data_IF_045306070561
#
_entry.id   IF_045306070561
#
_cell.length_a   1.000
_cell.length_b   1.000
_cell.length_c   1.000
_cell.angle_alpha   90.00
_cell.angle_beta   90.00
_cell.angle_gamma   90.00
#
_symmetry.space_group_name_H-M   'P 1'
#
loop_
_entity.id
_entity.type
_entity.pdbx_description
1 polymer ?
#
# COMPACT_ATOMS: atom_id res chain seq x y z
N UNK A 1 21.91 -21.09 -8.86
CA UNK A 1 23.60 -21.52 -8.69
C UNK A 1 24.54 -20.28 -8.66
N UNK A 2 24.69 -20.02 -7.69
CA UNK A 2 25.87 -18.88 -7.05
C UNK A 2 27.49 -18.85 -7.43
N UNK A 3 27.31 -20.27 -8.09
CA UNK A 3 29.09 -20.25 -8.41
C UNK A 3 29.17 -20.47 -9.79
N UNK A 4 30.02 -19.47 -10.19
CA UNK A 4 30.12 -19.24 -11.50
C UNK A 4 31.52 -20.00 -11.62
N UNK A 5 32.10 -20.59 -12.43
CA UNK A 5 33.09 -20.94 -12.55
C UNK A 5 33.60 -21.14 -14.30
N UNK A 6 33.92 -20.26 -14.57
CA UNK A 6 34.51 -19.97 -16.09
C UNK A 6 36.18 -20.63 -15.80
N UNK A 7 36.38 -20.87 -15.26
CA UNK A 7 37.91 -22.01 -15.27
C UNK A 7 39.14 -21.06 -14.65
N UNK A 8 39.87 -22.11 -14.46
CA UNK A 8 41.32 -21.21 -14.51
C UNK A 8 41.82 -20.01 -15.16
N UNK A 9 41.32 -19.45 -15.88
CA UNK A 9 41.44 -18.50 -17.12
C UNK A 9 40.85 -17.31 -17.11
N UNK A 10 41.45 -16.25 -17.58
CA UNK A 10 40.47 -14.92 -17.36
C UNK A 10 40.32 -15.16 -19.06
N UNK A 11 38.45 -15.14 -19.21
CA UNK A 11 37.95 -15.41 -19.89
C UNK A 11 36.65 -14.70 -20.45
N UNK A 12 36.48 -13.83 -21.36
CA UNK A 12 35.78 -13.02 -21.74
C UNK A 12 34.13 -14.18 -21.60
N UNK A 13 33.48 -13.24 -20.78
CA UNK A 13 31.74 -14.05 -20.53
C UNK A 13 30.66 -13.14 -20.63
N UNK A 14 29.50 -13.76 -20.57
CA UNK A 14 27.91 -13.37 -21.56
C UNK A 14 27.35 -12.30 -19.91
N UNK A 15 27.89 -12.53 -18.95
CA UNK A 15 27.39 -12.08 -17.80
C UNK A 15 28.06 -12.66 -16.39
N UNK A 16 28.12 -11.67 -15.63
CA UNK A 16 29.01 -11.67 -14.62
C UNK A 16 27.90 -11.85 -12.65
N UNK A 17 27.83 -12.24 -12.06
CA UNK A 17 26.69 -12.09 -11.15
C UNK A 17 27.34 -12.16 -9.50
N UNK A 18 26.62 -11.26 -8.59
CA UNK A 18 27.10 -10.53 -7.54
C UNK A 18 28.56 -9.61 -7.02
N UNK A 19 28.68 -9.22 -5.78
CA UNK A 19 29.21 -8.18 -4.77
C UNK A 19 30.52 -8.07 -5.92
N UNK A 20 30.66 -9.10 -6.75
CA UNK A 20 32.67 -9.36 -7.15
C UNK A 20 32.80 -8.82 -8.29
N UNK A 21 32.43 -7.47 -8.24
CA UNK A 21 32.99 -6.57 -9.35
C UNK A 21 33.40 -5.64 -9.68
N UNK A 22 34.08 -5.39 -10.57
CA UNK A 22 34.99 -4.20 -11.26
C UNK A 22 34.28 -3.12 -12.40
N UNK A 23 33.69 -2.04 -12.29
CA UNK A 23 33.48 -1.64 -13.79
C UNK A 23 33.89 -0.52 -13.89
N UNK A 24 34.73 -0.42 -14.81
CA UNK A 24 35.15 1.24 -15.48
C UNK A 24 34.04 2.32 -15.33
N UNK A 25 34.81 3.25 -14.95
CA UNK A 25 33.37 4.32 -14.08
C UNK A 25 33.53 5.26 -16.44
N UNK A 26 34.07 5.20 -16.81
CA UNK A 26 33.70 5.27 -18.24
C UNK A 26 32.72 4.18 -18.72
N UNK A 27 32.29 3.28 -18.65
CA UNK A 27 31.04 1.98 -18.73
C UNK A 27 30.28 3.02 -17.97
N UNK A 28 30.52 2.98 -16.49
CA UNK A 28 29.17 4.02 -15.87
C UNK A 28 28.84 5.00 -16.61
N UNK A 29 29.76 5.90 -16.88
CA UNK A 29 29.15 7.59 -17.85
C UNK A 29 28.58 7.22 -19.22
N UNK A 30 29.32 6.04 -19.88
CA UNK A 30 28.92 5.62 -21.09
C UNK A 30 27.29 5.28 -21.38
N UNK A 31 27.14 4.25 -20.70
CA UNK A 31 25.70 3.71 -20.65
C UNK A 31 24.48 4.04 -19.52
N UNK A 32 24.84 4.80 -18.11
CA UNK A 32 24.15 4.95 -17.40
C UNK A 32 24.47 4.30 -16.08
N UNK A 33 23.93 4.63 -14.97
CA UNK A 33 24.47 3.70 -13.57
C UNK A 33 22.93 2.60 -13.72
N UNK A 34 22.76 1.54 -12.71
CA UNK A 34 21.95 0.73 -12.92
C UNK A 34 20.86 1.36 -12.37
N UNK A 35 19.57 0.66 -12.55
CA UNK A 35 17.79 1.45 -12.91
C UNK A 35 17.87 1.05 -11.08
N UNK A 36 17.47 2.09 -10.51
CA UNK A 36 17.29 1.98 -8.87
C UNK A 36 15.69 0.97 -8.69
N UNK A 37 15.21 1.14 -9.48
CA UNK A 37 13.49 0.49 -9.26
C UNK A 37 13.97 -1.15 -10.14
N UNK A 38 15.11 -1.79 -10.01
CA UNK A 38 15.40 -3.37 -9.91
C UNK A 38 16.33 -3.40 -9.17
N UNK A 39 16.24 -3.66 -7.74
CA UNK A 39 17.00 -3.64 -6.92
C UNK A 39 17.12 -4.59 -5.93
N UNK A 40 17.92 -5.89 -6.32
CA UNK A 40 18.48 -7.46 -5.83
C UNK A 40 18.69 -8.27 -7.79
N UNK A 41 17.67 -9.15 -7.60
CA UNK A 41 17.26 -9.77 -8.79
C UNK A 41 17.16 -9.18 -10.13
N UNK A 42 18.41 -9.64 -10.81
CA UNK A 42 17.90 -8.72 -12.24
C UNK A 42 18.63 -6.92 -13.04
N UNK A 43 19.09 -6.48 -11.73
CA UNK A 43 19.53 -5.46 -11.81
C UNK A 43 21.20 -5.66 -12.33
N UNK A 44 21.76 -6.23 -11.73
CA UNK A 44 23.20 -6.37 -12.81
C UNK A 44 22.75 -7.06 -13.98
N UNK A 45 21.60 -8.02 -14.45
CA UNK A 45 21.34 -8.61 -15.52
C UNK A 45 21.42 -7.36 -16.67
N UNK A 46 20.04 -6.51 -16.03
CA UNK A 46 19.52 -5.74 -17.34
C UNK A 46 21.49 -4.50 -17.36
N UNK A 47 22.12 -4.14 -16.36
CA UNK A 47 22.75 -3.16 -16.91
C UNK A 47 24.13 -4.32 -17.69
N UNK A 48 24.00 -5.31 -17.72
CA UNK A 48 25.36 -6.31 -18.17
C UNK A 48 24.58 -6.58 -19.53
N UNK A 49 23.28 -6.30 -19.98
CA UNK A 49 22.51 -6.58 -21.17
C UNK A 49 22.94 -5.34 -21.69
N UNK A 50 22.47 -4.15 -21.26
CA UNK A 50 22.94 -2.70 -21.78
C UNK A 50 24.35 -2.46 -21.97
N UNK A 51 25.18 -3.18 -21.51
CA UNK A 51 26.89 -2.72 -21.73
C UNK A 51 27.18 -3.97 -23.04
N UNK A 52 26.35 -4.98 -22.97
CA UNK A 52 26.97 -5.93 -24.10
C UNK A 52 26.39 -5.31 -25.34
N UNK A 53 24.96 -4.79 -25.75
CA UNK A 53 24.48 -3.88 -26.78
C UNK A 53 25.43 -3.08 -27.08
N UNK A 54 26.13 -2.11 -25.87
CA UNK A 54 26.95 -1.38 -26.65
C UNK A 54 28.30 -1.93 -26.65
N UNK A 55 28.13 -2.93 -27.04
CA UNK A 55 29.78 -3.54 -27.90
C UNK A 55 30.75 -3.08 -26.67
N UNK A 56 30.35 -3.50 -25.35
CA UNK A 56 31.10 -3.62 -24.21
C UNK A 56 31.87 -5.09 -23.75
N UNK A 57 32.73 -5.27 -23.05
CA UNK A 57 32.82 -6.86 -22.94
C UNK A 57 32.90 -6.82 -21.20
N UNK A 58 33.01 -8.16 -20.94
CA UNK A 58 33.10 -9.01 -19.68
C UNK A 58 34.00 -9.80 -19.33
N UNK A 59 34.31 -9.55 -18.60
CA UNK A 59 35.86 -10.81 -18.21
C UNK A 59 35.53 -11.02 -16.68
N UNK A 60 35.85 -12.58 -16.89
CA UNK A 60 36.03 -13.25 -15.72
C UNK A 60 38.03 -12.83 -15.58
N UNK A 61 37.95 -12.70 -14.21
CA UNK A 61 39.18 -12.71 -13.56
C UNK A 61 39.52 -13.78 -12.47
N UNK A 62 40.21 -14.94 -13.41
CA UNK A 62 40.31 -16.22 -12.51
C UNK A 62 41.02 -15.83 -11.09
N UNK A 63 41.71 -14.86 -11.03
CA UNK A 63 42.51 -14.79 -10.15
C UNK A 63 41.60 -13.86 -8.81
N UNK A 64 40.21 -13.68 -9.56
CA UNK A 64 40.05 -12.79 -8.14
C UNK A 64 38.72 -13.07 -7.27
N UNK A 65 38.60 -14.58 -6.96
CA UNK A 65 38.23 -15.24 -6.31
C UNK A 65 37.70 -14.88 -5.11
N UNK A 66 36.75 -14.98 -4.46
CA UNK A 66 36.54 -14.74 -3.31
C UNK A 66 35.25 -15.46 -2.87
N UNK A 67 35.87 -15.14 -1.26
CA UNK A 67 35.05 -16.58 -0.74
C UNK A 67 33.82 -15.97 0.43
N UNK A 68 32.87 -16.43 -0.52
CA UNK A 68 31.44 -15.85 0.34
C UNK A 68 30.83 -16.66 1.04
N UNK A 69 31.39 -15.88 2.37
CA UNK A 69 31.10 -16.33 3.60
C UNK A 69 29.65 -15.59 4.39
N UNK A 70 29.33 -16.66 4.97
CA UNK A 70 27.86 -16.09 5.76
C UNK A 70 27.99 -16.29 7.17
N UNK A 71 27.89 -15.55 8.25
CA UNK A 71 28.69 -15.52 9.81
C UNK A 71 27.32 -14.49 10.41
N UNK A 72 27.08 -15.64 11.76
CA UNK A 72 26.64 -14.66 12.34
C UNK A 72 24.62 -15.02 12.42
N UNK A 73 23.83 -14.02 12.71
CA UNK A 73 22.50 -14.10 12.59
C UNK A 73 22.32 -14.48 11.16
N UNK A 74 23.24 -14.44 10.10
CA UNK A 74 22.59 -14.77 8.68
C UNK A 74 22.50 -16.19 8.26
N UNK A 75 23.26 -16.57 9.17
CA UNK A 75 23.64 -18.06 8.96
C UNK A 75 22.33 -19.09 9.41
N UNK A 76 21.67 -18.02 9.98
CA UNK A 76 20.49 -18.78 10.47
C UNK A 76 19.36 -19.10 10.01
N UNK A 77 18.34 -20.01 10.16
CA UNK A 77 17.23 -20.51 9.19
C UNK A 77 16.33 -19.69 9.31
N UNK A 78 15.70 -18.37 10.14
CA UNK A 78 14.79 -17.57 9.79
C UNK A 78 15.45 -16.63 8.81
N UNK A 79 16.73 -16.08 9.18
CA UNK A 79 17.73 -15.40 8.19
C UNK A 79 17.62 -15.50 6.86
N UNK A 80 17.83 -17.02 6.61
CA UNK A 80 17.80 -17.75 5.22
C UNK A 80 16.52 -17.62 4.89
N UNK A 81 15.55 -17.94 5.29
CA UNK A 81 13.88 -17.71 4.51
C UNK A 81 13.41 -16.45 4.43
N UNK A 82 13.91 -15.35 5.40
CA UNK A 82 13.56 -14.02 4.90
C UNK A 82 14.33 -13.62 3.35
N UNK A 83 15.45 -13.48 3.89
CA UNK A 83 16.74 -13.19 2.38
C UNK A 83 15.93 -14.10 0.96
N UNK A 84 15.36 -15.47 1.45
CA UNK A 84 14.77 -16.56 0.30
C UNK A 84 13.74 -15.75 -0.17
N UNK A 85 12.56 -14.99 0.23
CA UNK A 85 11.60 -14.92 0.39
C UNK A 85 11.44 -13.39 -0.29
N UNK A 86 12.50 -12.54 -0.14
CA UNK A 86 12.58 -11.05 -0.66
C UNK A 86 13.50 -11.64 -2.23
N UNK A 87 14.06 -12.51 -2.13
CA UNK A 87 14.42 -12.70 -3.57
C UNK A 87 13.35 -13.69 -4.40
N UNK A 88 12.74 -14.20 -4.27
CA UNK A 88 11.58 -15.07 -4.49
C UNK A 88 10.90 -13.62 -5.29
N UNK A 89 10.51 -12.54 -4.39
CA UNK A 89 9.75 -11.54 -4.68
C UNK A 89 9.99 -10.46 -6.19
N UNK A 90 11.22 -10.58 -6.04
CA UNK A 90 12.28 -9.80 -7.00
C UNK A 90 12.25 -10.97 -8.20
N UNK A 91 12.38 -12.06 -7.93
CA UNK A 91 12.34 -13.06 -9.11
C UNK A 91 11.12 -13.25 -9.78
N UNK A 92 9.97 -12.90 -9.05
CA UNK A 92 8.51 -13.13 -9.79
C UNK A 92 8.45 -11.99 -10.28
N UNK A 93 8.63 -10.23 -9.91
CA UNK A 93 8.92 -8.95 -10.58
C UNK A 93 9.37 -9.11 -12.03
N UNK A 94 10.62 -9.81 -12.41
CA UNK A 94 11.95 -10.01 -13.01
C UNK A 94 10.81 -10.88 -14.29
N UNK A 95 10.59 -12.22 -13.75
CA UNK A 95 9.74 -12.87 -14.72
C UNK A 95 8.71 -11.94 -15.20
N UNK A 96 7.73 -11.36 -14.67
CA UNK A 96 6.61 -10.60 -15.27
C UNK A 96 6.76 -9.47 -16.24
N UNK A 97 8.18 -8.58 -15.77
CA UNK A 97 8.84 -7.72 -17.10
C UNK A 97 9.38 -8.72 -18.13
N UNK A 98 9.91 -10.00 -17.63
CA UNK A 98 10.55 -10.60 -19.36
C UNK A 98 9.22 -11.49 -19.72
N UNK A 99 8.20 -11.26 -19.39
CA UNK A 99 6.60 -11.81 -20.06
C UNK A 99 6.95 -13.46 -19.64
N UNK A 100 7.48 -13.95 -19.12
CA UNK A 100 7.75 -15.46 -18.94
C UNK A 100 6.96 -16.00 -17.08
N UNK A 101 6.51 -15.18 -16.37
CA UNK A 101 5.95 -15.82 -15.39
C UNK A 101 5.05 -16.70 -15.45
N UNK A 102 5.95 -17.68 -14.36
CA UNK A 102 4.57 -19.06 -14.52
C UNK A 102 3.37 -18.41 -13.87
N UNK A 103 2.09 -19.49 -14.27
CA UNK A 103 0.77 -19.33 -13.91
C UNK A 103 0.70 -19.78 -12.69
N UNK A 104 -0.41 -18.91 -12.20
CA UNK A 104 -0.57 -19.31 -10.25
C UNK A 104 -0.57 -20.86 -9.45
N UNK A 105 -1.54 -21.19 -10.72
CA UNK A 105 -1.30 -22.75 -10.64
C UNK A 105 0.29 -23.18 -10.47
N UNK A 106 1.30 -23.00 -10.98
CA UNK A 106 2.29 -23.35 -11.37
C UNK A 106 2.82 -22.86 -10.11
N UNK A 107 3.25 -21.59 -9.65
CA UNK A 107 3.60 -21.34 -8.19
C UNK A 107 2.93 -21.66 -7.27
N UNK A 108 1.73 -22.33 -7.35
CA UNK A 108 1.62 -23.36 -5.68
C UNK A 108 2.05 -24.12 -5.84
N UNK A 109 1.80 -25.08 -6.80
CA UNK A 109 2.58 -26.52 -7.01
C UNK A 109 3.49 -26.20 -6.89
N UNK A 110 4.58 -25.80 -6.88
CA UNK A 110 6.18 -25.40 -6.50
C UNK A 110 5.89 -24.95 -4.99
N UNK A 111 5.88 -24.44 -4.34
CA UNK A 111 5.51 -24.44 -3.15
C UNK A 111 5.14 -25.39 -2.56
N UNK A 112 3.98 -25.82 -2.53
CA UNK A 112 3.52 -27.17 -2.19
C UNK A 112 4.63 -28.39 -2.52
N UNK A 113 5.51 -28.63 -3.80
CA UNK A 113 6.76 -29.00 -3.61
C UNK A 113 7.73 -29.06 -2.73
N UNK A 114 7.70 -27.53 -2.69
CA UNK A 114 9.20 -27.23 -1.59
C UNK A 114 8.43 -27.49 -0.07
N UNK A 115 7.15 -27.19 0.06
CA UNK A 115 6.99 -27.71 1.65
C UNK A 115 6.93 -29.32 1.97
N UNK A 116 6.73 -30.20 1.47
CA UNK A 116 7.05 -31.38 0.95
C UNK A 116 8.10 -32.09 1.07
N UNK A 117 9.42 -31.77 0.32
CA UNK A 117 10.75 -31.45 0.09
C UNK A 117 11.28 -31.76 1.16
N UNK A 118 10.77 -30.40 2.47
CA UNK A 118 11.67 -30.66 3.88
C UNK A 118 11.61 -31.80 4.05
N UNK A 119 10.26 -32.10 5.01
CA UNK A 119 10.08 -33.51 5.84
C UNK A 119 10.35 -34.66 5.36
N UNK A 120 9.83 -34.73 3.62
CA UNK A 120 9.93 -36.35 3.17
C UNK A 120 11.36 -36.53 2.75
N UNK A 121 11.93 -35.34 2.61
CA UNK A 121 13.60 -35.91 2.34
C UNK A 121 15.06 -35.33 4.00
N UNK A 122 14.21 -34.72 4.07
CA UNK A 122 14.76 -34.43 5.67
C UNK A 122 16.07 -33.25 5.38
N UNK A 123 15.63 -32.11 4.60
CA UNK A 123 16.08 -31.17 3.77
C UNK A 123 15.79 -30.09 4.58
N UNK A 124 17.33 -29.45 4.98
CA UNK A 124 17.20 -28.12 5.79
C UNK A 124 17.04 -27.20 4.73
N UNK A 125 17.46 -27.30 3.53
CA UNK A 125 16.81 -26.06 2.52
C UNK A 125 15.35 -26.15 2.34
N UNK A 126 14.94 -26.94 2.43
CA UNK A 126 13.29 -27.42 2.11
C UNK A 126 12.60 -26.11 2.58
N UNK A 127 13.05 -25.17 4.07
CA UNK A 127 11.60 -23.91 4.39
C UNK A 127 12.42 -22.96 3.37
N UNK A 128 13.89 -22.57 2.84
CA UNK A 128 14.46 -21.95 2.46
C UNK A 128 13.47 -21.61 1.02
N UNK A 129 13.79 -23.02 0.56
CA UNK A 129 13.11 -23.43 -0.62
C UNK A 129 11.92 -23.09 -0.76
N UNK A 130 10.73 -23.22 0.37
CA UNK A 130 9.50 -23.09 0.56
C UNK A 130 9.18 -21.40 0.42
N UNK A 131 10.18 -20.82 1.35
CA UNK A 131 10.20 -19.31 1.39
C UNK A 131 10.58 -18.15 0.74
N UNK A 132 11.13 -19.00 -0.29
CA UNK A 132 10.98 -18.33 -1.43
C UNK A 132 9.81 -18.73 -2.76
N UNK A 133 9.85 -19.73 -2.68
CA UNK A 133 8.19 -19.74 -3.58
C UNK A 133 6.72 -18.77 -2.97
N UNK A 134 7.20 -19.10 -1.55
CA UNK A 134 6.06 -17.89 -1.31
C UNK A 134 6.20 -16.70 -1.85
N UNK A 135 7.01 -16.13 -1.35
CA UNK A 135 7.42 -15.07 -1.82
C UNK A 135 7.61 -14.30 -3.27
N UNK A 136 7.74 -15.57 -4.20
CA UNK A 136 6.84 -15.62 -5.81
C UNK A 136 5.80 -15.34 -5.53
N UNK A 137 4.90 -16.64 -5.01
CA UNK A 137 3.49 -16.50 -4.66
C UNK A 137 2.73 -15.03 -4.24
N UNK A 138 3.42 -14.96 -3.08
CA UNK A 138 3.12 -13.15 -2.94
C UNK A 138 3.01 -12.25 -4.01
N UNK A 139 3.87 -11.95 -4.88
CA UNK A 139 3.84 -10.95 -5.69
C UNK A 139 2.99 -11.45 -6.87
N UNK A 140 2.88 -12.62 -7.40
CA UNK A 140 1.67 -13.41 -7.96
C UNK A 140 0.60 -12.88 -7.84
N UNK A 141 0.13 -13.06 -6.70
CA UNK A 141 -1.22 -12.52 -5.55
C UNK A 141 -1.10 -11.35 -5.18
N UNK A 142 -0.30 -10.14 -5.21
CA UNK A 142 -0.60 -9.09 -5.53
C UNK A 142 -1.07 -8.71 -6.82
N UNK A 143 -2.54 -7.64 -6.67
CA UNK A 143 -2.63 -7.46 -7.44
C UNK A 143 -1.83 -6.48 -8.26
N UNK A 144 -1.24 -7.35 -9.26
CA UNK A 144 -0.40 -5.59 -10.25
C UNK A 144 -1.65 -5.10 -10.40
N UNK A 145 -1.64 -3.60 -10.09
CA UNK A 145 -2.47 -2.93 -10.85
C UNK A 145 -2.43 -2.29 -12.03
N UNK A 146 -3.68 -2.82 -12.86
CA UNK A 146 -3.54 -2.75 -13.96
C UNK A 146 -2.86 -1.81 -14.59
N UNK A 147 -1.80 -1.68 -15.94
CA UNK A 147 -1.21 -0.71 -16.36
C UNK A 147 -1.81 0.89 -16.37
N UNK A 148 -1.75 1.71 -15.84
CA UNK A 148 -2.81 3.09 -15.16
C UNK A 148 -2.46 3.26 -17.03
N UNK A 149 -4.33 3.53 -17.32
CA UNK A 149 -4.32 4.04 -19.20
C UNK A 149 -3.65 5.04 -18.99
N UNK A 150 -3.01 5.01 -20.44
CA UNK A 150 -2.08 6.42 -20.61
C UNK A 150 -3.18 7.34 -20.91
N UNK A 151 -3.27 8.57 -20.21
CA UNK A 151 -4.10 9.28 -20.74
C UNK A 151 -4.20 10.62 -19.70
N UNK A 152 -5.04 11.81 -20.03
CA UNK A 152 -4.74 13.20 -19.27
C UNK A 152 -5.26 13.16 -18.01
N UNK A 153 -5.87 12.40 -17.86
CA UNK A 153 -6.78 12.41 -16.41
C UNK A 153 -5.83 11.20 -15.30
N UNK A 154 -4.07 11.98 -15.20
CA UNK A 154 -3.24 11.39 -14.11
C UNK A 154 -4.09 11.86 -12.62
N UNK A 155 -5.06 12.12 -12.65
CA UNK A 155 -5.88 12.90 -11.18
C UNK A 155 -6.73 11.40 -10.94
N UNK A 156 -6.86 10.35 -11.82
CA UNK A 156 -7.47 9.32 -11.48
C UNK A 156 -7.06 8.08 -11.28
N UNK A 157 -7.17 7.25 -10.02
CA UNK A 157 -6.59 5.59 -10.02
C UNK A 157 -6.07 5.05 -11.15
N UNK A 158 -7.17 5.33 -12.19
CA UNK A 158 -6.98 4.48 -13.87
C UNK A 158 -7.57 2.69 -13.23
N UNK A 159 -8.37 2.57 -12.04
CA UNK A 159 -8.95 1.29 -11.78
C UNK A 159 -10.19 1.55 -11.22
N UNK A 160 -10.98 0.75 -11.76
CA UNK A 160 -12.73 0.76 -10.44
C UNK A 160 -12.54 0.11 -9.29
N UNK A 161 -11.34 -0.67 -9.04
CA UNK A 161 -11.09 -0.80 -7.50
C UNK A 161 -11.86 -2.26 -6.90
N UNK A 162 -12.78 -2.69 -7.97
CA UNK A 162 -14.10 -3.48 -7.31
C UNK A 162 -12.79 -4.93 -7.22
N UNK A 163 -13.02 -5.97 -6.29
CA UNK A 163 -12.80 -7.21 -5.70
C UNK A 163 -13.57 -7.92 -5.64
N UNK A 164 -13.97 -8.78 -7.01
CA UNK A 164 -15.11 -10.01 -7.09
C UNK A 164 -14.84 -11.27 -7.41
N UNK A 165 -15.41 -12.54 -6.86
CA UNK A 165 -15.38 -14.08 -7.68
C UNK A 165 -14.22 -14.41 -6.27
N UNK A 166 -13.52 -15.33 -6.93
CA UNK A 166 -12.29 -16.21 -6.31
C UNK A 166 -10.92 -15.28 -5.82
N UNK A 167 -11.27 -13.97 -6.56
CA UNK A 167 -10.23 -12.90 -6.32
C UNK A 167 -10.62 -12.68 -4.41
N UNK A 168 -11.60 -11.66 -4.70
CA UNK A 168 -12.84 -11.90 -3.04
C UNK A 168 -12.43 -12.74 -1.73
N UNK A 169 -12.59 -14.08 -2.42
CA UNK A 169 -12.00 -15.00 -1.14
C UNK A 169 -10.54 -14.57 -0.92
N UNK A 170 -9.62 -15.11 -1.58
CA UNK A 170 -8.41 -15.31 -1.26
C UNK A 170 -7.41 -13.76 -1.02
N UNK A 171 -8.24 -12.37 -1.20
CA UNK A 171 -7.84 -11.64 -0.27
C UNK A 171 -8.47 -11.74 1.20
N UNK A 172 -9.92 -12.07 1.01
CA UNK A 172 -10.21 -12.58 2.35
C UNK A 172 -9.93 -13.39 3.71
N UNK A 173 -9.31 -14.62 2.70
CA UNK A 173 -7.97 -15.23 3.37
C UNK A 173 -6.95 -14.39 4.18
N UNK A 174 -6.87 -13.90 2.92
CA UNK A 174 -4.68 -13.01 3.35
C UNK A 174 -5.66 -12.26 4.69
N UNK A 175 -6.59 -11.17 4.12
CA UNK A 175 -7.19 -10.88 5.64
C UNK A 175 -7.40 -11.35 6.65
N UNK A 176 -7.93 -12.94 6.62
CA UNK A 176 -8.20 -13.45 8.32
C UNK A 176 -6.18 -13.90 8.92
N UNK A 177 -5.35 -13.70 7.54
CA UNK A 177 -4.55 -14.79 7.96
C UNK A 177 -3.03 -13.35 8.81
N UNK A 178 -3.34 -11.91 8.33
CA UNK A 178 -2.79 -10.70 8.54
C UNK A 178 -3.93 -10.26 9.84
N UNK A 179 -4.77 -10.89 10.21
CA UNK A 179 -5.42 -10.56 11.27
C UNK A 179 -5.01 -11.22 12.86
N UNK A 180 -4.89 -12.58 12.50
CA UNK A 180 -4.21 -13.86 13.28
C UNK A 180 -2.80 -13.45 13.76
N UNK A 181 -2.16 -13.02 12.21
CA UNK A 181 -0.34 -12.44 12.75
C UNK A 181 -0.60 -11.39 13.94
N UNK A 182 -1.27 -10.43 13.11
CA UNK A 182 -1.18 -9.42 14.44
C UNK A 182 -2.19 -9.51 15.50
N UNK A 183 -2.35 -10.99 15.76
CA UNK A 183 -2.89 -10.96 17.50
C UNK A 183 -1.79 -11.97 18.01
N UNK A 184 -1.38 -12.77 17.30
CA UNK A 184 -0.46 -13.31 17.76
C UNK A 184 0.86 -13.46 18.02
N UNK A 185 1.33 -11.95 17.31
CA UNK A 185 2.47 -11.02 17.44
C UNK A 185 2.31 -10.05 18.33
N UNK A 186 1.53 -9.82 19.26
CA UNK A 186 1.03 -8.91 20.10
C UNK A 186 0.88 -7.46 19.79
N UNK A 187 0.32 -7.10 17.87
CA UNK A 187 0.94 -6.37 18.05
C UNK A 187 -0.92 -5.14 18.20
N UNK A 188 -1.70 -6.26 18.40
CA UNK A 188 -2.85 -5.77 18.42
C UNK A 188 -3.15 -5.29 20.03
N UNK A 189 -2.30 -6.00 20.75
CA UNK A 189 -2.43 -5.63 22.38
C UNK A 189 -1.34 -4.68 22.72
N UNK A 190 -0.10 -4.41 21.63
CA UNK A 190 0.60 -3.06 21.67
C UNK A 190 -0.14 -1.61 21.49
N UNK A 191 -1.10 -1.72 20.34
CA UNK A 191 -1.76 -1.00 19.89
C UNK A 191 -3.07 -0.39 20.69
N UNK A 192 -3.28 -1.18 21.39
CA UNK A 192 -4.67 -1.31 22.47
C UNK A 192 -3.99 -0.70 24.08
N UNK A 193 -2.95 -1.16 24.45
CA UNK A 193 -2.24 0.07 25.12
C UNK A 193 -1.50 1.22 24.88
N UNK A 194 -1.48 1.43 23.66
CA UNK A 194 -0.92 3.43 23.30
C UNK A 194 -1.71 4.21 23.45
N UNK A 195 -3.08 3.34 22.83
CA UNK A 195 -4.17 3.88 22.69
C UNK A 195 -4.73 3.94 24.86
N UNK A 196 -5.05 3.14 25.03
CA UNK A 196 -5.02 3.66 26.39
C UNK A 196 -4.27 4.47 27.26
N UNK A 197 -2.67 5.26 26.59
CA UNK A 197 -2.30 5.93 26.87
C UNK A 197 -2.55 7.34 26.46
N UNK A 198 -3.00 7.55 25.15
CA UNK A 198 -3.47 8.74 24.87
C UNK A 198 -4.15 9.46 24.89
N UNK A 199 -4.00 10.54 25.53
CA UNK A 199 -5.24 11.51 25.70
C UNK A 199 -6.75 10.95 25.53
N UNK A 200 -7.66 11.61 26.34
CA UNK A 200 -9.20 11.74 25.84
C UNK A 200 -9.23 12.88 24.66
N UNK A 201 -9.90 12.59 23.43
CA UNK A 201 -9.57 13.50 22.10
C UNK A 201 -11.58 13.71 21.97
N UNK A 202 -11.93 15.32 21.55
CA UNK A 202 -13.18 15.63 21.52
C UNK A 202 -13.22 15.24 19.83
N UNK A 203 -14.18 14.46 19.34
CA UNK A 203 -14.13 13.86 17.82
C UNK A 203 -15.46 14.35 17.08
N UNK A 204 -15.62 15.21 16.04
CA UNK A 204 -16.95 15.04 15.03
C UNK A 204 -16.97 14.05 14.17
N UNK A 205 -17.75 13.34 13.63
CA UNK A 205 -17.62 12.17 12.65
C UNK A 205 -19.32 12.64 12.33
N UNK A 206 -18.89 12.65 10.64
CA UNK A 206 -19.93 12.94 9.77
C UNK A 206 -19.92 11.82 8.81
N UNK A 207 -21.83 11.74 8.62
CA UNK A 207 -21.44 10.60 7.62
C UNK A 207 -23.14 10.66 6.73
N UNK A 208 -23.15 10.82 5.90
CA UNK A 208 -24.46 11.28 5.00
C UNK A 208 -24.93 9.48 4.65
N UNK A 209 -26.25 9.21 4.93
CA UNK A 209 -26.66 7.95 5.04
C UNK A 209 -27.97 8.03 4.11
N UNK A 210 -27.78 6.93 3.02
CA UNK A 210 -28.94 6.64 2.44
C UNK A 210 -29.63 5.44 2.73
N UNK A 211 -31.50 5.81 3.03
CA UNK A 211 -32.18 5.15 4.15
C UNK A 211 -32.79 4.14 2.57
N UNK A 212 -32.65 4.33 1.65
CA UNK A 212 -33.09 3.62 0.32
C UNK A 212 -32.01 2.22 -0.24
N UNK A 213 -30.85 2.05 0.62
CA UNK A 213 -30.01 1.78 0.61
C UNK A 213 -29.75 0.73 1.83
N UNK A 214 -29.19 -0.66 1.85
CA UNK A 214 -28.55 -0.77 2.83
C UNK A 214 -27.05 0.02 3.28
N UNK A 215 -26.59 0.03 4.71
CA UNK A 215 -25.96 0.99 5.26
C UNK A 215 -25.63 0.41 6.48
N UNK A 216 -24.58 0.67 7.06
CA UNK A 216 -23.96 0.12 8.45
C UNK A 216 -23.78 1.52 9.54
N UNK A 217 -24.59 2.56 9.16
CA UNK A 217 -24.60 3.78 10.08
C UNK A 217 -24.47 3.88 11.15
N UNK A 218 -25.38 2.98 12.05
CA UNK A 218 -25.76 2.42 13.41
C UNK A 218 -24.58 1.77 14.06
N UNK A 219 -23.93 0.53 13.65
CA UNK A 219 -22.71 -0.21 13.83
C UNK A 219 -21.89 0.67 13.83
N UNK A 220 -21.27 1.94 12.33
CA UNK A 220 -20.40 2.71 12.40
C UNK A 220 -20.46 3.63 13.90
N UNK A 221 -21.51 4.42 14.18
CA UNK A 221 -21.82 5.08 15.13
C UNK A 221 -21.74 4.43 16.21
N UNK A 222 -22.35 2.68 16.72
CA UNK A 222 -22.01 2.82 17.92
C UNK A 222 -20.42 2.09 18.31
N UNK A 223 -19.71 1.54 17.06
CA UNK A 223 -17.92 1.64 17.10
C UNK A 223 -17.62 2.75 17.86
N UNK A 224 -17.77 3.87 17.13
CA UNK A 224 -16.98 5.00 17.86
C UNK A 224 -17.28 5.83 18.88
N UNK A 225 -19.26 5.68 19.45
CA UNK A 225 -19.17 6.05 20.49
C UNK A 225 -19.22 4.76 21.25
N UNK A 226 -18.15 3.55 21.35
CA UNK A 226 -17.87 2.47 22.66
C UNK A 226 -16.17 2.89 22.25
N UNK A 227 -15.99 4.23 22.08
CA UNK A 227 -14.41 5.02 22.15
C UNK A 227 -14.44 5.21 23.26
N UNK A 228 -13.12 5.72 24.15
CA UNK A 228 -12.99 6.65 25.24
C UNK A 228 -12.98 8.26 24.96
N UNK A 229 -13.23 8.19 23.31
CA UNK A 229 -12.86 9.73 23.38
C UNK A 229 -14.59 10.43 23.57
N UNK A 230 -14.57 11.69 23.59
CA UNK A 230 -15.83 12.02 23.55
C UNK A 230 -16.13 12.54 21.77
N UNK A 231 -17.31 11.51 21.44
CA UNK A 231 -17.68 11.64 19.96
C UNK A 231 -18.98 12.15 19.80
N UNK A 232 -19.15 13.39 18.83
CA UNK A 232 -20.03 13.85 18.03
C UNK A 232 -20.53 13.60 16.83
N UNK A 233 -21.41 12.35 16.79
CA UNK A 233 -21.53 11.83 15.44
C UNK A 233 -22.78 12.26 14.92
N UNK A 234 -22.54 13.08 13.38
CA UNK A 234 -23.96 13.22 12.87
C UNK A 234 -23.83 12.52 11.78
N UNK A 235 -25.54 12.59 11.66
CA UNK A 235 -26.01 11.79 10.29
C UNK A 235 -26.90 12.82 9.59
N UNK A 236 -26.37 13.02 8.13
CA UNK A 236 -27.06 13.64 7.30
C UNK A 236 -28.05 12.85 6.02
N UNK A 237 -29.12 12.71 6.40
CA UNK A 237 -30.04 12.51 4.75
C UNK A 237 -29.33 12.53 3.36
N UNK A 238 -29.21 11.77 2.76
CA UNK A 238 -28.98 12.31 1.02
C UNK A 238 -29.69 13.25 0.64
N UNK A 239 -29.71 14.12 0.19
CA UNK A 239 -30.91 14.96 -1.03
C UNK A 239 -30.80 15.12 -2.17
N UNK A 240 -31.13 16.17 -2.92
CA UNK A 240 -30.54 16.27 -4.35
C UNK A 240 -29.57 17.19 -4.44
N UNK A 241 -28.56 17.34 -3.68
CA UNK A 241 -27.61 18.24 -3.14
C UNK A 241 -26.63 16.76 -3.22
N UNK A 242 -25.02 17.73 -3.86
CA UNK A 242 -24.03 16.74 -3.46
C UNK A 242 -23.35 16.19 -2.18
N UNK A 243 -22.55 14.86 -2.02
CA UNK A 243 -22.78 14.60 -1.31
C UNK A 243 -21.76 15.70 0.10
N UNK A 244 -20.72 17.02 -0.80
CA UNK A 244 -19.67 17.60 0.01
C UNK A 244 -21.05 18.58 0.10
N UNK A 245 -21.65 18.94 -0.13
CA UNK A 245 -22.56 20.35 -0.26
C UNK A 245 -23.13 19.87 0.65
N UNK A 246 -23.76 18.94 1.15
CA UNK A 246 -24.43 18.27 2.45
C UNK A 246 -23.51 17.80 3.56
N UNK A 247 -21.98 17.87 3.47
CA UNK A 247 -21.04 17.88 4.46
C UNK A 247 -21.00 19.54 4.61
N UNK A 248 -21.37 20.27 3.98
CA UNK A 248 -20.45 21.62 4.40
C UNK A 248 -22.10 21.91 5.34
N UNK A 249 -23.23 21.66 4.80
CA UNK A 249 -24.47 21.88 5.90
C UNK A 249 -24.31 21.33 6.90
N UNK A 250 -23.91 20.39 7.32
CA UNK A 250 -23.76 20.10 8.97
C UNK A 250 -22.26 20.33 9.14
N UNK A 251 -21.46 20.89 8.89
CA UNK A 251 -20.60 21.74 8.94
C UNK A 251 -20.71 23.19 9.55
N UNK A 252 -21.54 23.59 8.89
CA UNK A 252 -22.19 24.76 8.70
C UNK A 252 -22.97 25.67 10.15
N UNK A 253 -22.51 26.70 10.93
CA UNK A 253 -22.50 26.91 11.94
C UNK A 253 -21.86 26.00 13.56
N UNK A 254 -21.17 24.97 13.09
CA UNK A 254 -20.01 24.16 14.03
C UNK A 254 -18.93 25.10 14.06
N UNK A 255 -18.29 25.09 15.32
CA UNK A 255 -17.11 25.51 16.00
C UNK A 255 -16.27 24.24 15.77
N UNK A 256 -15.51 23.89 14.54
CA UNK A 256 -14.81 22.79 14.35
C UNK A 256 -13.32 23.25 15.43
N UNK A 257 -13.17 24.35 15.66
CA UNK A 257 -11.79 24.52 16.33
C UNK A 257 -12.00 23.79 17.84
N UNK A 258 -13.15 23.27 18.54
CA UNK A 258 -13.66 22.57 19.72
C UNK A 258 -12.98 21.45 19.07
N UNK A 259 -12.97 20.67 18.34
CA UNK A 259 -12.45 19.59 17.69
C UNK A 259 -10.74 19.44 17.67
N UNK A 260 -10.24 18.07 18.22
CA UNK A 260 -8.81 17.61 18.39
C UNK A 260 -9.12 17.22 16.58
N UNK A 261 -10.35 16.39 16.33
CA UNK A 261 -10.83 15.45 14.82
C UNK A 261 -11.63 15.43 14.64
N UNK A 262 -11.71 15.59 13.45
CA UNK A 262 -13.10 15.39 12.00
C UNK A 262 -12.91 14.38 11.23
N UNK A 263 -14.30 13.34 11.41
CA UNK A 263 -13.92 12.26 10.31
C UNK A 263 -15.07 12.20 9.59
N UNK A 264 -14.71 11.85 8.30
CA UNK A 264 -15.92 11.89 7.53
C UNK A 264 -15.83 10.59 6.45
N UNK A 265 -17.23 9.93 7.28
CA UNK A 265 -17.46 8.00 7.11
C UNK A 265 -18.71 8.03 6.27
N UNK A 266 -18.03 7.07 5.08
CA UNK A 266 -19.04 7.21 4.10
C UNK A 266 -20.22 5.84 5.01
N UNK A 267 -21.45 5.59 4.33
CA UNK A 267 -22.96 4.83 5.19
C UNK A 267 -22.12 3.10 5.09
N UNK A 268 -21.61 2.84 4.32
CA UNK A 268 -21.35 1.21 3.97
C UNK A 268 -19.98 0.71 4.39
N UNK A 269 -19.57 1.62 5.52
CA UNK A 269 -18.24 0.98 5.65
C UNK A 269 -18.23 0.21 7.05
N UNK A 270 -17.72 -1.13 7.35
CA UNK A 270 -17.47 -1.17 8.90
C UNK A 270 -16.24 -1.16 9.52
N UNK A 271 -16.40 -0.77 10.34
CA UNK A 271 -15.19 -0.20 11.51
C UNK A 271 -14.47 -1.42 12.07
N UNK A 272 -13.29 -1.84 12.02
CA UNK A 272 -12.93 -2.81 13.22
C UNK A 272 -13.01 -2.60 14.61
N UNK A 273 -12.77 -3.25 15.64
CA UNK A 273 -13.68 -2.93 17.03
C UNK A 273 -12.17 -2.50 17.79
N UNK A 274 -12.65 -1.43 18.37
CA UNK A 274 -11.76 -0.19 18.84
C UNK A 274 -11.20 0.56 18.15
N UNK A 275 -11.76 1.07 16.84
CA UNK A 275 -11.65 1.82 15.61
C UNK A 275 -10.37 2.95 16.27
N UNK A 276 -11.83 3.67 16.78
CA UNK A 276 -11.91 5.51 16.73
C UNK A 276 -9.87 5.34 17.58
N UNK A 277 -10.25 4.55 18.82
CA UNK A 277 -8.75 4.80 19.77
C UNK A 277 -7.45 4.43 19.30
N UNK A 278 -7.57 3.34 18.60
CA UNK A 278 -6.50 2.88 18.30
C UNK A 278 -5.76 3.43 16.82
N UNK A 279 -7.20 4.10 15.64
CA UNK A 279 -6.69 4.97 14.98
C UNK A 279 -6.42 6.07 14.81
N UNK A 280 -6.46 7.33 16.04
CA UNK A 280 -5.47 8.05 16.57
C UNK A 280 -4.73 7.79 17.18
N UNK A 281 -4.55 6.90 18.42
CA UNK A 281 -3.16 6.41 18.44
C UNK A 281 -2.03 6.67 17.80
N UNK A 282 -2.57 5.50 16.36
CA UNK A 282 -1.18 5.49 15.21
C UNK A 282 -1.21 7.00 14.25
N UNK A 283 -2.68 7.33 13.98
CA UNK A 283 -2.51 8.99 13.36
C UNK A 283 -1.45 9.89 14.34
N UNK A 284 -1.66 9.95 15.37
CA UNK A 284 -0.83 11.25 16.23
C UNK A 284 0.69 10.84 16.58
N UNK A 285 0.93 9.64 16.88
CA UNK A 285 1.95 8.69 17.23
C UNK A 285 3.18 8.75 15.78
N UNK A 286 2.56 9.41 14.90
CA UNK A 286 3.66 9.92 13.95
C UNK A 286 3.29 11.43 13.45
N UNK A 287 2.20 12.62 14.18
CA UNK A 287 2.21 13.61 13.89
C UNK A 287 1.00 13.57 12.50
N UNK A 288 0.40 12.59 11.84
CA UNK A 288 -0.33 12.49 10.99
C UNK A 288 -1.10 14.07 10.67
N UNK A 289 -1.59 14.91 10.03
CA UNK A 289 -2.73 15.83 9.74
C UNK A 289 -3.63 15.20 9.08
N UNK A 290 -3.48 14.54 8.07
CA UNK A 290 -4.59 14.03 7.00
C UNK A 290 -4.75 12.25 7.10
N UNK A 291 -5.44 11.92 7.84
CA UNK A 291 -5.43 10.20 8.24
C UNK A 291 -6.96 9.43 7.44
N UNK A 292 -6.03 8.17 6.87
CA UNK A 292 -7.30 7.11 6.99
C UNK A 292 -6.96 6.16 7.25
N UNK A 293 -7.98 5.39 7.49
CA UNK A 293 -7.35 3.64 7.80
C UNK A 293 -7.06 2.64 6.44
N UNK A 294 -6.45 1.96 6.56
CA UNK A 294 -6.31 1.67 5.56
C UNK A 294 -7.53 0.23 5.21
N UNK A 295 -7.50 0.30 4.02
CA UNK A 295 -8.83 -0.83 3.28
C UNK A 295 -8.29 -1.97 3.64
N UNK A 296 -9.19 -2.91 3.63
CA UNK A 296 -9.31 -4.67 3.94
C UNK A 296 -8.94 -4.73 2.25
N UNK A 297 -7.58 -5.77 2.10
CA UNK A 297 -7.92 -6.57 0.65
C UNK A 297 -8.80 -6.86 0.01
N UNK A 298 -10.15 -7.11 0.44
CA UNK A 298 -11.15 -7.67 -0.14
C UNK A 298 -12.33 -6.39 -0.42
N UNK A 299 -12.02 -5.25 0.35
CA UNK A 299 -12.14 -4.01 -0.31
C UNK A 299 -12.13 -3.66 -1.23
N UNK A 300 -13.26 -2.83 -1.91
CA UNK A 300 -13.78 -1.98 -3.35
C UNK A 300 -12.61 -0.40 -2.69
N UNK A 301 -11.19 -0.37 -3.66
CA UNK A 301 -10.22 0.56 -3.05
C UNK A 301 -9.84 0.93 -4.35
N UNK A 302 -9.75 2.42 -5.16
CA UNK A 302 -9.49 2.26 -6.49
C UNK A 302 -8.26 2.59 -6.27
N UNK A 303 -7.26 2.65 -5.66
CA UNK A 303 -5.92 3.33 -5.23
C UNK A 303 -5.38 2.37 -4.27
N UNK A 304 -4.19 1.64 -4.94
CA UNK A 304 -3.93 0.41 -4.48
C UNK A 304 -2.77 0.87 -3.34
N UNK A 305 -2.14 1.38 -2.96
CA UNK A 305 -1.88 2.30 -1.77
C UNK A 305 -2.72 2.27 -0.48
N UNK A 306 -3.86 2.49 -0.71
CA UNK A 306 -4.86 2.21 0.35
C UNK A 306 -5.00 1.33 1.06
N UNK A 307 -4.88 -0.14 0.16
CA UNK A 307 -4.65 -0.92 0.57
C UNK A 307 -4.18 -1.71 1.77
N UNK A 308 -4.47 -2.52 2.93
CA UNK A 308 -3.34 -2.80 4.13
C UNK A 308 -1.93 -3.60 3.99
N UNK A 309 -1.00 -2.92 4.20
CA UNK A 309 0.21 -3.87 4.14
C UNK A 309 0.41 -4.82 5.50
N UNK A 310 1.38 -6.00 5.07
CA UNK A 310 1.29 -6.80 5.78
C UNK A 310 3.03 -6.45 6.41
N UNK A 311 2.62 -6.32 8.11
CA UNK A 311 3.46 -5.80 8.71
C UNK A 311 4.14 -4.22 8.81
N UNK A 312 2.82 -3.85 8.36
CA UNK A 312 2.48 -2.36 8.64
C UNK A 312 1.81 -1.80 10.00
N UNK A 313 2.32 -1.14 10.61
CA UNK A 313 1.32 -0.22 11.80
C UNK A 313 0.90 0.71 11.19
N UNK A 314 1.56 1.69 10.25
CA UNK A 314 0.97 2.90 10.13
C UNK A 314 2.10 3.13 8.26
N UNK A 315 1.50 3.63 7.63
CA UNK A 315 2.33 4.31 6.35
C UNK A 315 2.73 5.80 6.63
N UNK A 316 3.13 6.99 6.40
CA UNK A 316 3.04 7.69 5.84
C UNK A 316 3.06 7.51 4.40
N UNK A 317 2.01 8.63 3.67
CA UNK A 317 1.69 8.70 2.33
C UNK A 317 1.67 9.70 1.47
N UNK A 318 2.59 9.85 0.56
CA UNK A 318 1.84 11.04 -0.25
C UNK A 318 0.55 11.34 -0.83
N UNK A 319 -0.53 10.38 -0.66
CA UNK A 319 -2.00 10.69 -0.64
C UNK A 319 -3.06 9.86 0.37
N UNK A 320 -4.17 10.52 0.44
CA UNK A 320 -5.23 9.94 1.37
C UNK A 320 -6.20 10.12 0.36
N UNK A 321 -6.98 9.15 0.05
CA UNK A 321 -8.08 9.32 -0.44
C UNK A 321 -9.26 10.10 -0.06
N UNK A 322 -10.23 10.54 -0.35
CA UNK A 322 -11.47 10.81 -0.17
C UNK A 322 -12.57 10.47 0.60
N UNK A 323 -12.63 9.25 0.45
CA UNK A 323 -12.86 8.02 1.16
C UNK A 323 -12.40 7.31 1.60
N UNK A 324 -13.50 5.63 1.62
CA UNK A 324 -14.86 5.90 2.69
C UNK A 324 -14.27 6.72 4.14
N UNK A 325 -13.15 6.61 4.72
CA UNK A 325 -13.07 7.21 5.49
C UNK A 325 -11.78 7.91 5.60
N UNK A 326 -12.09 9.06 5.96
CA UNK A 326 -10.85 10.42 6.15
C UNK A 326 -11.14 10.93 7.33
N UNK A 327 -9.75 11.61 8.09
CA UNK A 327 -9.94 11.85 9.59
C UNK A 327 -8.72 12.91 9.07
N UNK A 328 -9.35 14.68 9.39
CA UNK A 328 -8.54 15.53 9.08
C UNK A 328 -8.23 16.18 11.06
N UNK A 329 -7.20 16.54 11.29
CA UNK A 329 -7.04 16.95 12.45
C UNK A 329 -6.70 18.30 12.70
N UNK A 330 -6.98 19.11 13.73
CA UNK A 330 -7.26 20.15 13.94
C UNK A 330 -6.63 21.25 12.73
N UNK A 331 -5.55 21.38 12.29
CA UNK A 331 -4.74 22.08 11.49
C UNK A 331 -5.29 21.95 10.22
N UNK A 332 -5.52 20.74 9.92
CA UNK A 332 -5.82 20.60 8.19
C UNK A 332 -7.88 20.70 7.97
N UNK A 333 -8.11 20.34 9.59
CA UNK A 333 -9.65 20.76 9.31
C UNK A 333 -9.76 22.06 9.24
N UNK A 334 -9.14 23.33 9.91
CA UNK A 334 -9.00 24.42 9.61
C UNK A 334 -8.36 25.22 7.90
N UNK A 335 -7.97 24.03 7.55
CA UNK A 335 -7.67 24.87 6.21
C UNK A 335 -8.64 23.89 5.04
N UNK A 336 -8.57 22.58 4.99
CA UNK A 336 -9.26 21.93 4.10
C UNK A 336 -11.11 21.95 4.31
N UNK A 337 -11.61 22.52 5.21
CA UNK A 337 -12.68 22.34 5.05
C UNK A 337 -13.52 24.21 5.47
N UNK A 338 -14.55 24.39 5.39
CA UNK A 338 -15.68 23.09 4.50
C UNK A 338 -14.98 22.93 3.30
N UNK A 339 -15.94 21.89 2.33
CA UNK A 339 -15.57 21.37 1.26
C UNK A 339 -15.63 22.19 0.07
N UNK A 340 -14.81 22.52 -0.75
CA UNK A 340 -15.03 23.01 -2.44
C UNK A 340 -16.46 22.55 -2.83
N UNK A 341 -17.27 23.21 -3.29
CA UNK A 341 -18.07 23.08 -3.96
C UNK A 341 -18.06 22.15 -5.09
N UNK A 342 -18.66 20.55 -4.59
CA UNK A 342 -17.88 19.38 -5.49
C UNK A 342 -19.57 18.40 -5.60
N UNK A 343 -19.90 18.19 -6.59
CA UNK A 343 -20.97 16.91 -6.22
C UNK A 343 -20.40 15.68 -5.97
N UNK A 344 -19.27 15.11 -7.28
CA UNK A 344 -18.43 14.02 -6.61
C UNK A 344 -17.55 13.65 -6.09
N UNK A 345 -16.72 14.83 -6.12
CA UNK A 345 -15.53 15.46 -5.34
C UNK A 345 -14.04 14.79 -6.09
N UNK A 346 -14.37 14.16 -7.11
CA UNK A 346 -13.28 13.74 -8.28
C UNK A 346 -12.20 14.43 -8.24
N UNK A 347 -10.86 14.37 -7.96
CA UNK A 347 -9.62 15.37 -7.30
C UNK A 347 -9.30 15.97 -6.35
N UNK A 348 -9.99 15.89 -5.38
CA UNK A 348 -10.57 16.84 -3.60
C UNK A 348 -9.30 15.66 -2.72
N UNK A 349 -9.22 14.54 -3.33
CA UNK A 349 -8.02 13.40 -2.57
C UNK A 349 -6.62 13.93 -3.22
N UNK A 350 -6.45 14.31 -4.17
CA UNK A 350 -5.30 14.41 -5.15
C UNK A 350 -4.51 16.06 -5.12
N UNK A 351 -5.82 16.90 -4.66
CA UNK A 351 -5.33 18.05 -4.38
C UNK A 351 -5.23 18.30 -3.05
N UNK A 352 -5.64 17.69 -2.22
CA UNK A 352 -5.50 17.52 -0.75
C UNK A 352 -3.95 17.25 -0.33
N UNK A 353 -3.52 16.14 -1.43
CA UNK A 353 -2.25 15.40 -1.19
C UNK A 353 -1.19 16.42 -1.56
N UNK A 354 -1.00 17.57 -2.53
CA UNK A 354 -0.51 18.13 -3.13
C UNK A 354 -0.53 19.91 -2.14
N UNK A 355 -1.57 19.80 -1.53
CA UNK A 355 -1.45 21.13 -0.29
C UNK A 355 -0.76 20.76 0.67
N UNK A 356 -1.08 19.10 1.56
CA UNK A 356 -0.40 18.98 2.53
C UNK A 356 1.35 18.68 2.43
N UNK A 357 1.60 18.29 0.89
CA UNK A 357 2.73 18.86 0.00
C UNK A 357 3.56 20.13 0.33
N UNK A 358 2.91 20.86 0.32
CA UNK A 358 3.10 22.26 0.25
C UNK A 358 3.33 23.11 1.28
N UNK A 359 2.24 22.36 2.62
CA UNK A 359 2.53 22.66 3.94
C UNK A 359 3.64 21.74 4.76
N UNK A 360 4.40 20.44 3.96
CA UNK A 360 5.67 19.50 4.92
C UNK A 360 4.37 18.56 5.79
N UNK A 361 3.49 18.84 5.52
CA UNK A 361 2.37 17.98 6.12
C UNK A 361 2.63 16.33 6.37
N UNK A 362 2.72 15.79 7.40
CA UNK A 362 2.61 14.28 7.19
C UNK A 362 1.20 13.79 7.01
N UNK A 363 1.02 13.07 6.00
CA UNK A 363 0.21 12.43 5.92
C UNK A 363 0.03 10.92 5.97
N UNK A 364 -1.54 10.09 5.68
CA UNK A 364 -0.90 8.91 6.20
C UNK A 364 -2.32 7.94 5.88
N UNK A 365 -2.16 6.55 6.22
CA UNK A 365 -2.77 5.62 6.24
C UNK A 365 -2.18 4.47 7.45
N UNK A 366 -3.52 4.64 7.96
CA UNK A 366 -3.27 3.56 9.57
C UNK A 366 -3.47 2.34 9.42
N UNK A 367 -2.81 1.17 9.12
CA UNK A 367 -2.59 -0.47 8.31
C UNK A 367 -3.28 -1.29 10.10
N UNK A 368 -3.09 -0.92 10.79
CA UNK A 368 -3.70 -0.98 12.62
C UNK A 368 -4.97 -1.31 12.67
N UNK A 369 -6.12 -0.58 12.18
CA UNK A 369 -7.38 -0.21 12.06
C UNK A 369 -7.92 -0.66 10.29
N UNK A 370 -7.67 -1.54 9.97
CA UNK A 370 -7.99 -1.78 8.37
C UNK A 370 -9.75 -2.23 8.60
N UNK A 371 -10.45 -0.83 7.65
CA UNK A 371 -11.81 -0.88 7.49
C UNK A 371 -12.41 -2.07 6.12
N UNK A 372 -13.54 -2.24 5.94
CA UNK A 372 -14.20 -3.00 5.19
C UNK A 372 -15.17 -2.46 4.05
N UNK A 373 -15.18 -2.24 3.32
CA UNK A 373 -15.72 -1.37 2.12
C UNK A 373 -16.37 -2.36 1.10
N UNK A 374 -17.35 -2.97 1.33
CA UNK A 374 -18.04 -4.24 0.27
C UNK A 374 -19.23 -3.97 0.23
N UNK A 375 -20.17 -3.61 0.53
CA UNK A 375 -21.56 -3.40 0.72
C UNK A 375 -22.05 -2.95 -0.95
N UNK A 376 -21.15 -1.88 -1.47
CA UNK A 376 -21.93 -1.41 -2.63
C UNK A 376 -20.40 -1.29 -3.39
N UNK A 377 -20.20 -1.41 -4.63
CA UNK A 377 -19.19 -0.90 -5.78
C UNK A 377 -18.95 1.05 -5.74
N UNK A 378 -17.96 1.29 -5.87
CA UNK A 378 -17.51 2.63 -6.00
C UNK A 378 -18.38 2.93 -7.39
N UNK A 379 -18.60 4.68 -7.46
CA UNK A 379 -19.07 4.91 -8.62
C UNK A 379 -20.26 4.49 -9.47
N UNK A 380 -21.13 3.81 -8.81
CA UNK A 380 -22.26 3.01 -9.23
C UNK A 380 -23.20 4.09 -9.67
N UNK A 381 -23.55 5.14 -9.26
CA UNK A 381 -24.67 5.85 -8.98
C UNK A 381 -24.41 7.32 -9.44
N UNK A 382 -23.43 7.23 -10.49
CA UNK A 382 -23.32 8.76 -10.80
C UNK A 382 -22.64 8.53 -12.06
N UNK A 383 -23.13 9.54 -13.50
CA UNK A 383 -22.29 9.12 -14.78
C UNK A 383 -20.57 9.70 -14.69
N UNK A 384 -19.68 8.99 -14.79
CA UNK A 384 -18.25 8.62 -14.79
C UNK A 384 -17.82 9.98 -15.72
N UNK A 385 -18.40 10.58 -17.00
CA UNK A 385 -17.96 11.68 -17.89
C UNK A 385 -18.12 12.79 -17.11
N UNK A 386 -19.08 12.68 -16.41
CA UNK A 386 -19.34 14.28 -15.38
C UNK A 386 -18.50 14.33 -14.53
N UNK A 387 -18.11 12.80 -13.47
CA UNK A 387 -17.07 13.29 -12.85
C UNK A 387 -16.13 13.69 -13.06
N UNK A 388 -15.59 12.69 -13.75
CA UNK A 388 -14.54 13.32 -14.67
C UNK A 388 -14.25 14.91 -15.39
N UNK A 389 -15.39 15.83 -15.94
CA UNK A 389 -15.49 16.64 -16.35
C UNK A 389 -15.26 17.64 -14.68
N UNK A 390 -16.23 17.34 -13.78
CA UNK A 390 -15.84 18.33 -12.86
C UNK A 390 -14.64 18.11 -11.45
N UNK A 391 -13.85 17.24 -12.34
CA UNK A 391 -12.58 16.80 -11.70
C UNK A 391 -11.73 17.70 -12.28
N UNK A 392 -11.29 17.49 -14.00
CA UNK A 392 -10.84 18.65 -14.50
C UNK A 392 -11.33 20.03 -14.36
N UNK A 393 -12.69 20.56 -14.38
CA UNK A 393 -13.41 21.63 -13.50
C UNK A 393 -11.93 22.23 -12.29
N UNK A 394 -12.54 21.70 -11.98
CA UNK A 394 -11.73 21.73 -9.80
C UNK A 394 -10.30 22.08 -9.64
N UNK A 395 -9.87 20.40 -10.96
CA UNK A 395 -8.38 20.81 -10.95
C UNK A 395 -7.70 21.43 -11.61
N UNK A 396 -8.29 22.57 -12.32
CA UNK A 396 -7.97 23.81 -13.15
C UNK A 396 -7.18 24.44 -12.61
N UNK A 397 -6.42 24.86 -12.62
CA UNK A 397 -4.72 26.24 -12.12
C UNK A 397 -5.05 25.68 -10.35
N UNK A 398 -5.17 24.41 -9.86
CA UNK A 398 -4.77 23.72 -8.84
C UNK A 398 -3.94 22.98 -8.97
N UNK A 399 -3.05 22.65 -7.75
CA UNK A 399 -1.43 21.64 -7.62
C UNK A 399 -2.54 20.46 -7.29
N UNK A 400 -2.02 19.59 -7.62
CA UNK A 400 -2.19 18.08 -7.42
C UNK A 400 -0.61 17.20 -6.92
N UNK A 401 -0.94 15.98 -6.89
CA UNK A 401 -0.38 14.71 -6.81
C UNK A 401 -0.61 14.08 -7.93
N UNK A 402 0.04 13.53 -9.13
CA UNK A 402 -0.58 12.40 -10.27
C UNK A 402 -0.33 11.11 -9.67
N UNK A 403 -1.14 10.59 -10.33
CA UNK A 403 -1.13 8.91 -9.72
C UNK A 403 0.47 8.46 -9.89
N UNK A 404 1.47 8.95 -10.40
CA UNK A 404 2.82 8.20 -10.77
C UNK A 404 3.28 8.84 -9.25
N UNK A 405 2.98 9.67 -9.06
CA UNK A 405 3.73 9.99 -7.74
C UNK A 405 2.75 9.52 -6.64
N UNK A 406 1.66 8.53 -6.30
CA UNK A 406 1.20 8.19 -5.26
C UNK A 406 1.75 6.68 -4.72
N UNK A 407 2.67 6.93 -3.69
CA UNK A 407 3.27 6.12 -3.07
C UNK A 407 3.27 6.14 -1.46
N UNK A 408 3.93 5.14 -1.23
CA UNK A 408 4.35 5.20 0.16
C UNK A 408 5.46 5.49 0.58
N UNK A 409 5.87 6.82 1.29
CA UNK A 409 6.76 7.55 2.16
C UNK A 409 7.86 6.51 3.13
N UNK A 410 7.28 6.42 4.29
CA UNK A 410 7.78 5.25 5.37
C UNK A 410 6.57 4.74 6.02
N UNK A 411 7.28 3.34 6.49
CA UNK A 411 6.56 2.35 6.78
C UNK A 411 6.72 2.51 8.51
N UNK A 412 5.73 2.68 9.03
CA UNK A 412 5.88 2.50 10.43
C UNK A 412 5.35 0.59 10.82
N UNK A 413 6.18 0.13 11.73
CA UNK A 413 5.82 -1.17 12.29
C UNK A 413 5.57 -1.54 13.43
#
# INVERSE_FOLDING_TARGET
MTEQDFGPHDTDCTHAWGANLAIRSSAIARIGRFDPMLSGAGDEEEWELRWLAAGGRIRSIAAAGVDHRRAGDDAHLPALCRAARARGRQSRRLDERKRAAPGIAAELRTLAGSLWHGPRRRCTMGPVMAAHAFGRLEVALRLAPAAPPVGPDDFLSGTSGNVEGRRALLARATDAALDLRAALDGTRRRAARAAAALPRRRVLALTIARDDLPNLVAEARAELQASRHEVDYVVGAVTGAGKFERLNELLAGRDLTSYDWVLVIDDDVALPAGFLDRFLAAAESAGLRLAQPAHRRHSHAAWPVTRRTAGARLRETSFVEIGPVTAFDRVAAAELLPFPELRMGWGLDVHWAATAREHGWPIGIVDATPIAHTLRPAAATYPRDAAIAEARSFLKGRSYVPRDEVRTLVVHR
#
